data_IF_158301867119
#
_entry.id   IF_158301867119
#
_cell.length_a   1.000
_cell.length_b   1.000
_cell.length_c   1.000
_cell.angle_alpha   90.00
_cell.angle_beta   90.00
_cell.angle_gamma   90.00
#
_symmetry.space_group_name_H-M   'P 1'
#
loop_
_entity.id
_entity.type
_entity.pdbx_description
1 polymer ?
#
# COMPACT_ATOMS: atom_id res chain seq x y z
N UNK A 1 -24.01 -6.51 8.12
CA UNK A 1 -22.47 -6.18 7.86
C UNK A 1 -22.75 -6.46 5.77
N UNK A 2 -23.16 -5.42 5.19
CA UNK A 2 -23.34 -6.05 3.74
C UNK A 2 -21.99 -6.45 2.76
N UNK A 3 -21.55 -7.69 2.91
CA UNK A 3 -20.34 -7.99 2.25
C UNK A 3 -21.00 -7.82 0.61
N UNK A 4 -20.29 -6.72 0.27
CA UNK A 4 -20.45 -6.22 -1.45
C UNK A 4 -19.12 -7.65 -2.04
N UNK A 5 -20.10 -8.23 -2.30
CA UNK A 5 -19.00 -10.03 -3.02
C UNK A 5 -18.06 -8.90 -4.61
N UNK A 6 -16.97 -8.48 -3.83
CA UNK A 6 -15.85 -7.83 -4.72
C UNK A 6 -15.46 -8.99 -6.29
N UNK A 7 -16.04 -8.34 -7.36
CA UNK A 7 -15.70 -9.27 -8.24
C UNK A 7 -14.35 -9.08 -8.88
N UNK A 8 -13.90 -10.30 -9.05
CA UNK A 8 -12.62 -10.69 -9.74
C UNK A 8 -12.34 -9.95 -11.01
N UNK A 9 -11.49 -8.57 -11.05
CA UNK A 9 -11.18 -7.91 -12.25
C UNK A 9 -9.69 -8.32 -12.97
N UNK A 10 -8.97 -9.88 -12.78
CA UNK A 10 -7.62 -9.88 -13.42
C UNK A 10 -6.70 -9.55 -12.59
N UNK A 11 -5.46 -9.98 -12.52
CA UNK A 11 -4.78 -9.97 -12.08
C UNK A 11 -4.06 -8.96 -11.82
N UNK A 12 -3.25 -8.42 -13.29
CA UNK A 12 -2.70 -6.89 -13.42
C UNK A 12 -3.39 -5.32 -12.64
N UNK A 13 -5.08 -5.47 -12.68
CA UNK A 13 -5.67 -4.45 -12.37
C UNK A 13 -5.62 -4.81 -10.49
N UNK A 14 -5.57 -5.99 -10.28
CA UNK A 14 -5.85 -5.98 -8.76
C UNK A 14 -4.55 -5.70 -7.91
N UNK A 15 -3.43 -6.16 -8.66
CA UNK A 15 -2.15 -5.82 -8.39
C UNK A 15 -1.96 -4.45 -8.49
N UNK A 16 -2.48 -3.46 -9.64
CA UNK A 16 -2.26 -1.80 -9.44
C UNK A 16 -2.88 -1.48 -8.33
N UNK A 17 -4.20 -1.60 -8.25
CA UNK A 17 -4.95 -0.99 -7.48
C UNK A 17 -4.07 -1.25 -5.62
N UNK A 18 -3.45 -2.58 -5.46
CA UNK A 18 -2.46 -2.83 -4.20
C UNK A 18 -1.64 -1.40 -4.60
N UNK A 19 -0.81 -1.31 -5.77
CA UNK A 19 0.16 -0.22 -5.65
C UNK A 19 -0.42 1.48 -5.32
N UNK A 20 -1.70 1.08 -5.81
CA UNK A 20 -2.37 3.11 -5.30
C UNK A 20 -2.38 2.44 -4.08
N UNK A 21 -2.81 1.67 -3.33
CA UNK A 21 -2.66 1.50 -1.60
C UNK A 21 -1.51 1.93 -0.93
N UNK A 22 -0.40 1.17 -1.36
CA UNK A 22 0.90 1.15 -1.24
C UNK A 22 1.67 2.99 -1.03
N UNK A 23 0.79 3.51 -1.98
CA UNK A 23 1.20 4.79 -2.68
C UNK A 23 0.66 5.53 -1.85
N UNK A 24 -0.59 5.74 -1.32
CA UNK A 24 -1.21 6.43 -0.13
C UNK A 24 -0.70 6.32 0.78
N UNK A 25 -0.61 4.82 1.13
CA UNK A 25 -0.02 4.56 2.54
C UNK A 25 1.79 5.72 2.53
N UNK A 26 2.77 5.52 1.65
CA UNK A 26 3.58 6.14 1.84
C UNK A 26 3.43 7.80 1.93
N UNK A 27 2.37 8.31 1.37
CA UNK A 27 1.92 9.35 1.22
C UNK A 27 1.41 10.35 2.80
N UNK A 28 0.88 9.43 3.47
CA UNK A 28 0.00 9.34 4.71
C UNK A 28 1.57 9.58 5.44
N UNK A 29 2.44 8.53 5.63
CA UNK A 29 4.06 8.42 6.25
C UNK A 29 4.55 9.53 5.89
N UNK A 30 4.70 10.20 4.91
CA UNK A 30 5.23 11.68 4.35
C UNK A 30 4.78 12.70 5.03
N UNK A 31 3.83 12.83 5.35
CA UNK A 31 2.82 13.62 6.14
C UNK A 31 3.00 13.40 7.54
N UNK A 32 3.17 12.47 8.06
CA UNK A 32 3.41 11.70 9.18
C UNK A 32 4.89 12.55 9.48
N UNK A 33 5.71 11.87 8.91
CA UNK A 33 7.26 12.49 9.00
C UNK A 33 7.38 14.18 8.88
N UNK A 34 6.42 14.42 7.98
CA UNK A 34 6.81 16.44 7.91
C UNK A 34 6.17 16.86 9.36
N UNK A 35 5.06 16.10 10.05
CA UNK A 35 4.90 16.94 11.02
C UNK A 35 5.45 16.43 12.31
N UNK A 36 6.04 15.48 11.90
CA UNK A 36 6.80 14.68 13.41
C UNK A 36 8.16 15.25 13.78
N UNK A 37 8.53 15.47 12.63
CA UNK A 37 10.44 15.71 12.62
C UNK A 37 11.03 17.02 11.82
N UNK A 38 10.03 17.41 11.16
CA UNK A 38 10.35 18.89 10.07
C UNK A 38 10.43 20.01 10.97
N UNK A 39 11.26 20.80 11.57
CA UNK A 39 11.08 22.17 12.61
C UNK A 39 10.08 23.19 11.91
N UNK A 40 10.46 23.42 10.77
CA UNK A 40 10.02 24.74 9.80
C UNK A 40 8.21 23.95 9.38
N UNK A 41 7.80 22.76 9.28
CA UNK A 41 6.17 22.39 8.92
C UNK A 41 5.75 22.02 10.39
N UNK A 42 6.84 22.36 11.43
CA UNK A 42 6.17 21.88 13.04
C UNK A 42 5.28 23.28 13.65
N UNK A 43 6.47 24.15 13.37
CA UNK A 43 6.33 25.54 13.87
C UNK A 43 4.78 25.93 12.94
N UNK A 44 5.21 25.90 11.55
CA UNK A 44 3.90 26.54 10.76
C UNK A 44 2.57 25.86 11.24
N UNK A 45 2.07 24.59 11.35
CA UNK A 45 1.18 24.25 11.59
C UNK A 45 0.71 24.35 13.28
N UNK A 46 1.75 24.80 14.30
CA UNK A 46 1.87 25.00 15.39
C UNK A 46 0.74 26.71 15.24
N UNK A 47 0.87 27.21 14.60
CA UNK A 47 0.52 28.70 14.41
C UNK A 47 -0.88 28.64 13.76
N UNK A 48 -0.95 28.05 12.65
CA UNK A 48 -2.27 27.97 11.98
C UNK A 48 -3.25 26.51 12.13
N UNK A 49 -2.78 25.97 12.90
CA UNK A 49 -3.54 24.34 13.43
C UNK A 49 -4.20 24.82 14.86
N UNK A 50 -2.59 24.45 15.58
CA UNK A 50 -3.05 24.32 16.99
C UNK A 50 -3.48 25.28 17.65
N UNK A 51 -2.93 26.66 17.53
CA UNK A 51 -3.36 27.88 18.32
C UNK A 51 -5.29 27.64 17.74
N UNK A 52 -5.37 27.70 16.81
CA UNK A 52 -7.20 27.76 16.02
C UNK A 52 -7.73 26.70 17.04
N UNK A 53 -7.47 25.74 16.64
CA UNK A 53 -7.97 24.24 17.50
C UNK A 53 -8.16 24.99 18.80
N UNK A 54 -7.10 25.34 19.47
CA UNK A 54 -7.06 25.57 20.84
C UNK A 54 -7.87 26.53 21.44
N UNK A 55 -8.35 27.70 21.00
CA UNK A 55 -9.32 28.61 20.64
C UNK A 55 -10.81 28.41 20.94
N UNK A 56 -11.05 27.38 20.43
CA UNK A 56 -12.01 26.11 20.08
C UNK A 56 -12.11 25.15 20.98
N UNK A 57 -11.19 25.11 21.92
CA UNK A 57 -11.41 24.39 22.88
C UNK A 57 -10.88 22.67 22.99
N UNK A 58 -10.11 22.58 21.72
CA UNK A 58 -9.44 21.08 21.32
C UNK A 58 -8.40 21.11 20.72
N UNK A 59 -6.96 21.67 21.48
CA UNK A 59 -5.48 21.64 20.53
C UNK A 59 -5.08 20.52 19.68
N UNK A 60 -5.18 20.46 18.33
CA UNK A 60 -5.01 19.85 17.22
C UNK A 60 -3.30 19.62 17.67
N UNK A 61 -2.33 18.81 17.70
CA UNK A 61 -1.20 19.40 17.76
C UNK A 61 -0.29 18.42 16.81
N UNK A 62 0.89 18.88 16.07
CA UNK A 62 1.55 18.04 15.11
C UNK A 62 1.76 16.89 15.34
N UNK A 63 2.18 16.39 16.47
CA UNK A 63 2.06 15.01 17.11
C UNK A 63 0.86 13.94 17.10
N UNK A 64 -0.17 14.88 17.60
CA UNK A 64 -1.01 14.04 17.58
C UNK A 64 -1.77 13.63 15.93
N UNK A 65 -1.61 14.65 14.97
CA UNK A 65 -1.93 14.19 13.66
C UNK A 65 -1.23 13.71 13.46
N UNK A 66 0.33 13.47 13.55
CA UNK A 66 1.27 12.86 12.87
C UNK A 66 1.30 11.05 13.37
N UNK A 67 0.69 11.02 14.71
CA UNK A 67 0.67 9.71 14.67
C UNK A 67 -0.97 9.26 14.01
N UNK A 68 -2.06 9.50 14.18
CA UNK A 68 -2.77 9.11 13.59
C UNK A 68 -2.59 9.01 11.71
N UNK A 69 -1.85 9.63 11.36
CA UNK A 69 -1.19 9.48 9.81
C UNK A 69 -0.67 8.25 9.89
N UNK A 70 0.28 7.81 10.83
CA UNK A 70 1.36 6.64 11.17
C UNK A 70 -0.23 5.32 11.61
N UNK A 71 -1.18 5.34 12.21
CA UNK A 71 -1.68 4.56 12.22
C UNK A 71 -2.60 4.55 10.88
N UNK A 72 -3.48 5.22 10.61
CA UNK A 72 -4.02 5.29 8.97
C UNK A 72 -2.90 4.38 8.48
N UNK A 73 -1.63 4.47 7.76
CA UNK A 73 -1.15 4.04 6.81
C UNK A 73 -1.19 2.50 7.47
N UNK A 74 -0.53 2.08 8.98
CA UNK A 74 -0.93 0.81 9.24
C UNK A 74 -2.58 0.10 8.70
N UNK A 75 -3.63 0.75 8.91
CA UNK A 75 -4.25 0.31 8.55
C UNK A 75 -4.73 0.27 6.59
N UNK A 76 -3.74 1.14 6.13
CA UNK A 76 -3.84 0.98 4.87
C UNK A 76 -2.83 0.03 4.51
N UNK A 77 -1.76 -0.76 5.02
CA UNK A 77 -1.10 -1.85 4.87
C UNK A 77 -1.77 -3.13 5.00
N UNK A 78 -2.87 -2.99 6.15
CA UNK A 78 -3.52 -4.33 6.74
C UNK A 78 -4.48 -4.83 5.70
N UNK A 79 -4.73 -3.42 4.87
CA UNK A 79 -5.87 -3.49 3.63
C UNK A 79 -4.78 -4.36 2.14
N UNK A 80 -3.86 -4.00 2.37
CA UNK A 80 -2.87 -4.27 1.32
C UNK A 80 -2.50 -5.50 1.86
N UNK A 81 -2.30 -6.25 2.95
CA UNK A 81 -1.94 -7.55 3.04
C UNK A 81 -3.46 -8.13 2.60
N UNK A 82 -4.84 -8.42 3.16
CA UNK A 82 -5.74 -8.75 3.39
C UNK A 82 -5.65 -9.09 1.63
N UNK A 83 -5.66 -8.05 0.50
CA UNK A 83 -6.27 -7.90 -1.15
C UNK A 83 -4.98 -9.05 -1.35
N UNK A 84 -3.93 -9.00 -1.18
CA UNK A 84 -2.31 -9.97 -1.74
C UNK A 84 -2.87 -11.53 -1.37
N UNK A 85 -3.26 -11.66 -0.09
CA UNK A 85 -3.53 -12.69 0.31
C UNK A 85 -4.84 -13.36 -0.85
N UNK A 86 -6.21 -12.74 -0.81
CA UNK A 86 -7.05 -12.62 -1.82
C UNK A 86 -6.57 -13.03 -3.29
N UNK A 87 -5.27 -12.21 -3.83
CA UNK A 87 -5.50 -12.39 -4.87
C UNK A 87 -4.18 -13.75 -4.98
N UNK A 88 -3.38 -14.30 -4.00
CA UNK A 88 -3.09 -15.37 -4.05
C UNK A 88 -4.04 -16.65 -4.15
N UNK A 89 -4.86 -16.45 -3.46
CA UNK A 89 -6.05 -17.70 -3.49
C UNK A 89 -6.94 -17.63 -4.61
N UNK A 90 -6.85 -16.53 -5.65
CA UNK A 90 -7.75 -16.26 -7.18
C UNK A 90 -7.12 -16.74 -7.96
N UNK A 91 -5.39 -16.82 -7.70
CA UNK A 91 -4.45 -17.35 -8.76
C UNK A 91 -3.68 -18.96 -8.89
N UNK A 92 -4.16 -19.50 -7.52
CA UNK A 92 -3.36 -20.21 -6.89
C UNK A 92 -3.48 -21.29 -7.55
N UNK A 93 -4.44 -21.84 -8.49
CA UNK A 93 -4.61 -23.07 -9.48
C UNK A 93 -4.02 -22.91 -10.57
N UNK A 94 -3.69 -21.54 -10.65
CA UNK A 94 -3.17 -21.56 -12.61
C UNK A 94 -1.46 -21.62 -12.36
N UNK A 95 -0.97 -22.35 -13.07
CA UNK A 95 0.63 -23.21 -12.92
C UNK A 95 1.17 -21.71 -13.60
N UNK A 96 1.22 -20.75 -14.88
CA UNK A 96 1.54 -19.58 -15.22
C UNK A 96 1.74 -18.73 -14.52
N UNK A 97 1.44 -18.30 -13.19
CA UNK A 97 1.60 -18.04 -11.53
C UNK A 97 2.58 -18.47 -10.89
N UNK A 98 2.63 -19.59 -10.90
CA UNK A 98 3.64 -20.14 -9.95
C UNK A 98 4.49 -19.06 -9.18
N UNK A 99 5.40 -18.53 -10.22
CA UNK A 99 6.67 -17.81 -9.28
C UNK A 99 5.62 -16.19 -8.90
N UNK A 100 4.36 -16.15 -9.51
CA UNK A 100 4.27 -14.83 -9.15
C UNK A 100 3.48 -15.10 -7.42
N UNK A 101 3.22 -16.27 -7.36
CA UNK A 101 2.12 -16.25 -5.75
C UNK A 101 3.33 -16.15 -4.83
N UNK A 102 4.80 -17.39 -5.05
CA UNK A 102 5.69 -16.97 -4.27
C UNK A 102 6.04 -15.27 -3.46
N UNK A 103 6.41 -14.78 -4.84
CA UNK A 103 6.93 -13.40 -4.65
C UNK A 103 5.84 -12.52 -4.23
N UNK A 104 4.41 -12.43 -4.36
CA UNK A 104 3.12 -12.16 -3.95
C UNK A 104 3.60 -12.44 -2.35
N UNK A 105 3.73 -14.18 -1.82
CA UNK A 105 3.79 -14.13 -0.55
C UNK A 105 4.98 -13.54 0.19
N UNK A 106 5.65 -13.50 -0.40
CA UNK A 106 6.91 -12.65 0.59
C UNK A 106 6.90 -11.43 0.52
N UNK A 107 5.76 -10.62 -0.59
CA UNK A 107 5.63 -8.50 -0.15
C UNK A 107 4.29 -8.93 0.65
N UNK A 108 3.53 -10.14 1.22
CA UNK A 108 2.72 -10.14 2.53
C UNK A 108 3.75 -10.43 3.58
N UNK A 109 4.84 -11.04 3.97
CA UNK A 109 5.49 -11.15 5.04
C UNK A 109 6.17 -9.84 5.23
N UNK A 110 6.54 -9.46 4.13
CA UNK A 110 7.14 -8.24 4.51
C UNK A 110 6.64 -6.97 4.61
N UNK A 111 5.15 -6.54 4.05
CA UNK A 111 3.70 -5.84 4.85
C UNK A 111 4.03 -6.26 6.28
N UNK A 112 3.46 -7.45 6.86
CA UNK A 112 3.16 -8.07 7.73
C UNK A 112 4.12 -7.46 9.05
N UNK A 113 6.30 -7.60 8.71
CA UNK A 113 6.85 -7.17 9.41
C UNK A 113 7.15 -5.50 9.59
N UNK A 114 6.44 -4.48 8.38
CA UNK A 114 6.49 -3.58 8.52
C UNK A 114 4.95 -2.96 9.86
N UNK A 115 4.08 -3.88 9.85
CA UNK A 115 2.68 -3.40 11.14
C UNK A 115 3.27 -3.13 12.48
N UNK A 116 5.19 -4.07 12.98
CA UNK A 116 5.55 -4.22 14.31
C UNK A 116 6.30 -2.95 13.74
N UNK A 117 6.66 -1.47 12.93
CA UNK A 117 7.55 -0.96 12.96
C UNK A 117 6.89 0.65 13.46
N UNK A 118 6.97 1.49 14.26
CA UNK A 118 6.62 2.51 14.97
C UNK A 118 7.08 3.99 14.02
N UNK A 119 8.31 3.61 13.72
CA UNK A 119 9.41 4.72 13.19
C UNK A 119 8.75 5.04 11.94
N UNK A 120 7.95 6.35 11.42
CA UNK A 120 7.24 6.81 10.23
C UNK A 120 8.96 7.09 8.98
N UNK A 121 9.83 7.19 9.49
CA UNK A 121 11.08 7.30 8.59
C UNK A 121 10.92 5.73 7.74
N UNK A 122 11.36 4.94 9.07
CA UNK A 122 12.01 3.21 8.38
C UNK A 122 10.88 2.99 7.86
N UNK A 123 9.14 3.36 7.79
CA UNK A 123 7.81 2.88 7.27
C UNK A 123 7.69 3.11 6.33
N UNK A 124 8.57 4.56 5.92
CA UNK A 124 8.04 5.24 4.63
C UNK A 124 9.26 4.63 3.19
N UNK A 125 10.28 4.77 4.17
CA UNK A 125 11.51 3.57 3.22
C UNK A 125 11.55 2.29 3.15
N UNK A 126 10.81 1.56 3.68
CA UNK A 126 10.23 0.37 3.69
C UNK A 126 9.01 0.09 2.73
N UNK A 127 8.12 0.38 2.70
CA UNK A 127 6.71 0.98 1.69
C UNK A 127 6.65 1.32 0.15
N UNK A 128 8.60 2.30 0.46
CA UNK A 128 8.64 2.26 -1.26
C UNK A 128 9.63 1.16 -1.54
N UNK A 129 10.30 0.44 -0.70
CA UNK A 129 10.81 -0.47 -1.55
C UNK A 129 10.16 -1.75 -1.97
N UNK A 130 9.10 -2.11 -0.32
CA UNK A 130 7.58 -2.92 -1.00
C UNK A 130 6.90 -2.32 -2.42
N UNK A 131 6.76 -1.46 -2.47
CA UNK A 131 6.34 -0.21 -3.68
C UNK A 131 7.16 -0.96 -5.15
N UNK A 132 8.35 -0.63 -5.16
CA UNK A 132 9.62 -1.06 -6.22
C UNK A 132 9.40 -2.90 -6.94
N UNK A 133 9.58 -3.44 -5.25
CA UNK A 133 8.87 -4.78 -5.83
C UNK A 133 7.74 -4.92 -6.24
N UNK A 134 6.26 -4.61 -6.42
CA UNK A 134 5.08 -4.84 -6.31
C UNK A 134 5.36 -4.44 -8.28
N UNK A 135 5.85 -3.51 -8.37
CA UNK A 135 6.15 -3.25 -9.89
C UNK A 135 6.60 -3.74 -10.52
N UNK A 136 7.90 -4.42 -10.30
CA UNK A 136 8.56 -5.18 -10.72
C UNK A 136 7.62 -6.82 -10.96
N UNK A 137 6.74 -7.11 -10.17
CA UNK A 137 6.23 -8.07 -10.33
C UNK A 137 5.21 -7.77 -10.94
N UNK A 138 4.21 -6.64 -11.26
CA UNK A 138 3.20 -6.14 -11.68
C UNK A 138 4.13 -6.33 -14.08
N UNK A 139 5.17 -6.00 -13.74
CA UNK A 139 5.97 -6.02 -15.59
C UNK A 139 5.67 -7.62 -15.51
N UNK A 140 6.54 -8.49 -14.61
CA UNK A 140 6.11 -9.90 -15.22
C UNK A 140 4.89 -10.18 -15.47
N UNK A 141 4.01 -10.19 -15.09
CA UNK A 141 2.51 -10.54 -15.15
C UNK A 141 1.87 -10.14 -16.39
N UNK A 142 2.16 -8.42 -16.59
CA UNK A 142 2.08 -7.92 -18.39
C UNK A 142 2.83 -8.65 -19.32
N UNK A 143 3.81 -9.02 -18.90
CA UNK A 143 5.04 -10.16 -20.27
C UNK A 143 3.93 -11.62 -19.93
N UNK A 144 3.48 -11.98 -18.95
CA UNK A 144 2.90 -13.26 -18.99
C UNK A 144 1.80 -13.64 -19.76
N UNK A 145 0.99 -12.51 -19.47
CA UNK A 145 -0.69 -12.19 -19.99
C UNK A 145 -0.07 -11.96 -21.50
N UNK A 146 0.37 -11.23 -21.82
CA UNK A 146 1.14 -10.76 -23.63
C UNK A 146 1.03 -12.01 -24.10
N UNK A 147 2.44 -12.93 -23.24
CA UNK A 147 2.53 -14.09 -24.49
C UNK A 147 1.20 -15.31 -24.33
N UNK A 148 0.74 -14.93 -23.60
CA UNK A 148 -0.62 -16.29 -23.17
C UNK A 148 -1.58 -15.64 -24.24
N UNK A 149 -1.92 -14.49 -24.59
CA UNK A 149 -3.23 -13.96 -25.59
C UNK A 149 -2.08 -13.96 -26.76
N UNK A 150 -0.88 -13.95 -27.20
CA UNK A 150 -0.45 -14.35 -28.25
C UNK A 150 -0.54 -15.60 -28.98
N UNK A 151 -0.45 -16.10 -28.23
CA UNK A 151 -0.40 -18.07 -28.49
C UNK A 151 -1.90 -18.62 -28.97
N UNK A 152 -2.91 -17.92 -28.16
CA UNK A 152 -4.25 -17.94 -27.86
C UNK A 152 -4.69 -17.41 -29.33
N UNK A 153 -4.36 -16.55 -30.03
CA UNK A 153 -4.21 -15.70 -31.33
C UNK A 153 -3.84 -16.72 -32.31
N UNK A 154 -2.64 -17.38 -32.44
CA UNK A 154 -2.37 -18.05 -33.38
C UNK A 154 -2.90 -19.62 -33.48
N UNK A 155 -3.89 -19.79 -32.69
CA UNK A 155 -4.41 -21.29 -32.33
C UNK A 155 -6.18 -21.23 -33.17
N UNK A 156 -6.39 -19.51 -33.48
CA UNK A 156 -7.97 -19.39 -33.70
C UNK A 156 -7.80 -19.05 -35.12
N UNK A 157 -6.53 -19.92 -36.07
CA UNK A 157 -6.37 -19.44 -37.57
C UNK A 157 -6.28 -20.60 -38.04
#
# INVERSE_FOLDING_TARGET
>A
MIFFKRKWRGLIVELQDVDKQLQLASIKLSMARNLMHDRKRRASFLSNVTVITAMHGLPVTPDMLGSLFVRDAHNSLRSVIRRLKWICDKVREDPKYFRIIRDIEILIKDCEELLKVANPQELLNNVDNIRSRLRELLVEVEGIEFISRSYQSIQNK
#
